data_IF_397052952283
#
_entry.id   IF_397052952283
#
_cell.length_a   1.000
_cell.length_b   1.000
_cell.length_c   1.000
_cell.angle_alpha   90.00
_cell.angle_beta   90.00
_cell.angle_gamma   90.00
#
_symmetry.space_group_name_H-M   'P 1'
#
loop_
_entity.id
_entity.type
_entity.pdbx_description
1 polymer ?
#
# COMPACT_ATOMS: atom_id res chain seq x y z
N UNK A 1 -1.50 -13.40 18.28
CA UNK A 1 -0.93 -13.42 17.90
C UNK A 1 -0.37 -12.41 16.62
N UNK A 2 1.13 -11.38 17.43
CA UNK A 2 1.35 -10.93 16.52
C UNK A 2 2.12 -11.19 15.04
N UNK A 3 1.40 -10.59 13.87
CA UNK A 3 1.94 -11.30 12.34
C UNK A 3 3.76 -10.95 12.56
N UNK A 4 4.03 -12.04 11.79
CA UNK A 4 5.67 -12.27 11.48
C UNK A 4 5.84 -10.71 10.91
N UNK A 5 6.62 -10.24 11.26
CA UNK A 5 7.37 -9.04 10.96
C UNK A 5 7.84 -9.13 9.55
N UNK A 6 7.52 -7.98 8.76
CA UNK A 6 7.46 -8.53 7.24
C UNK A 6 9.25 -8.52 6.69
N UNK A 7 9.89 -9.68 7.17
CA UNK A 7 11.45 -9.99 6.24
C UNK A 7 11.38 -9.30 5.30
N UNK A 8 11.77 -8.17 5.10
CA UNK A 8 11.94 -7.09 4.17
C UNK A 8 12.67 -7.94 2.70
N UNK A 9 12.44 -8.39 1.61
CA UNK A 9 12.71 -8.87 0.85
C UNK A 9 12.29 -7.42 -0.25
N UNK A 10 11.68 -6.58 0.07
CA UNK A 10 12.10 -5.07 -0.67
C UNK A 10 13.54 -4.78 -1.20
N UNK A 11 13.67 -5.52 -2.51
CA UNK A 11 14.77 -5.41 -2.90
C UNK A 11 14.85 -3.75 -3.69
N UNK A 12 14.56 -2.99 -2.77
CA UNK A 12 14.80 -1.71 -2.78
C UNK A 12 15.86 -1.57 -1.78
N UNK A 13 16.45 -2.02 -1.43
CA UNK A 13 17.68 -1.31 -0.16
C UNK A 13 19.02 -2.29 -0.50
N UNK A 14 19.00 -2.54 -2.04
CA UNK A 14 20.36 -3.09 -2.43
C UNK A 14 20.75 -2.60 -3.90
N UNK A 15 20.82 -1.29 -4.01
CA UNK A 15 21.81 -0.81 -4.86
C UNK A 15 22.55 0.13 -3.84
N UNK A 16 23.77 0.32 -3.79
CA UNK A 16 24.70 1.30 -3.23
C UNK A 16 24.86 1.69 -4.88
N UNK A 17 24.33 3.00 -4.96
CA UNK A 17 24.42 3.79 -6.53
C UNK A 17 26.18 4.68 -6.17
N UNK A 18 27.25 4.02 -6.33
CA UNK A 18 28.18 4.66 -6.64
C UNK A 18 27.80 5.34 -7.81
N UNK A 19 28.39 6.77 -6.38
CA UNK A 19 28.92 8.17 -7.38
C UNK A 19 30.15 8.10 -8.31
N UNK A 20 29.80 7.41 -9.18
CA UNK A 20 30.89 7.18 -10.59
C UNK A 20 30.67 8.17 -11.21
N UNK A 21 31.02 9.53 -11.17
CA UNK A 21 30.93 10.57 -11.99
C UNK A 21 31.50 10.42 -13.60
N UNK A 22 30.09 9.89 -14.34
CA UNK A 22 30.42 9.70 -15.93
C UNK A 22 29.16 10.43 -16.83
N UNK A 23 29.75 11.70 -17.64
CA UNK A 23 28.74 12.28 -18.49
C UNK A 23 27.67 11.53 -19.03
N UNK A 24 26.65 11.64 -19.71
CA UNK A 24 25.42 11.95 -20.05
C UNK A 24 25.06 10.57 -20.72
N UNK A 25 23.87 10.42 -19.68
CA UNK A 25 22.83 9.90 -20.67
C UNK A 25 21.11 10.27 -19.48
N UNK A 26 20.22 10.78 -20.28
CA UNK A 26 19.23 11.17 -19.37
C UNK A 26 18.58 10.26 -18.54
N UNK A 27 19.30 9.73 -17.63
CA UNK A 27 18.36 8.50 -17.17
C UNK A 27 17.89 9.46 -15.82
N UNK A 28 16.50 9.26 -16.19
CA UNK A 28 15.68 9.78 -15.06
C UNK A 28 16.11 9.60 -13.55
N UNK A 29 16.59 10.05 -12.47
CA UNK A 29 16.98 9.40 -11.36
C UNK A 29 15.76 9.06 -10.94
N UNK A 30 15.84 7.80 -10.59
CA UNK A 30 14.78 6.67 -9.85
C UNK A 30 13.80 7.69 -8.41
N UNK A 31 12.37 7.64 -9.09
CA UNK A 31 11.60 8.12 -7.76
C UNK A 31 11.13 7.16 -7.12
N UNK A 32 11.26 7.70 -5.77
CA UNK A 32 11.25 6.96 -4.37
C UNK A 32 9.32 7.33 -4.19
N UNK A 33 8.31 6.52 -4.24
CA UNK A 33 7.23 6.94 -4.24
C UNK A 33 6.88 6.09 -3.05
N UNK A 34 6.73 6.58 -1.94
CA UNK A 34 5.86 5.79 -0.63
C UNK A 34 4.35 5.42 -0.50
N UNK A 35 4.18 3.98 -0.46
CA UNK A 35 2.61 3.73 -0.74
C UNK A 35 2.06 2.24 0.27
N UNK A 36 0.87 2.62 0.83
CA UNK A 36 0.12 1.86 1.91
C UNK A 36 -0.94 1.02 1.49
N UNK A 37 -1.19 0.03 1.71
CA UNK A 37 -2.54 -0.68 1.20
C UNK A 37 -3.33 -1.27 2.60
N UNK A 38 -4.40 -0.83 2.76
CA UNK A 38 -5.37 -1.18 3.38
C UNK A 38 -6.55 -2.56 2.72
N UNK A 39 -6.84 -3.62 3.33
CA UNK A 39 -6.75 -4.90 2.84
C UNK A 39 -7.76 -5.62 3.93
N UNK A 40 -8.87 -6.59 3.28
CA UNK A 40 -9.72 -7.12 3.74
C UNK A 40 -9.43 -7.92 4.89
N UNK A 41 -8.42 -8.52 5.07
CA UNK A 41 -7.51 -9.17 5.57
C UNK A 41 -6.41 -9.25 5.67
N UNK A 42 -5.68 -10.47 6.44
CA UNK A 42 -4.26 -10.53 6.85
C UNK A 42 -4.18 -11.94 5.68
N UNK A 43 -4.30 -12.20 4.09
CA UNK A 43 -4.43 -13.30 3.58
C UNK A 43 -3.97 -12.97 1.94
N UNK A 44 -3.37 -13.25 1.64
CA UNK A 44 -3.15 -13.29 -0.13
C UNK A 44 -4.23 -13.24 -1.11
N UNK A 45 -5.65 -14.30 -0.82
CA UNK A 45 -6.75 -13.78 -0.91
C UNK A 45 -7.48 -12.40 -0.20
N UNK A 46 -6.88 -11.30 -0.07
CA UNK A 46 -7.68 -10.36 0.68
C UNK A 46 -7.94 -9.48 -0.68
N UNK A 47 -8.85 -8.62 -0.71
CA UNK A 47 -9.93 -7.45 -1.36
C UNK A 47 -8.55 -6.29 -0.92
N UNK A 48 -8.13 -5.59 -1.89
CA UNK A 48 -7.31 -4.39 -1.46
C UNK A 48 -8.69 -3.66 -1.58
N UNK A 49 -8.70 -2.56 0.01
CA UNK A 49 -10.02 -1.43 0.38
C UNK A 49 -9.63 -0.15 0.13
N UNK A 50 -8.26 -0.05 0.08
CA UNK A 50 -7.52 1.46 -0.19
C UNK A 50 -6.58 1.29 -0.60
N UNK A 51 -5.74 2.07 -1.94
CA UNK A 51 -4.67 2.28 -2.10
C UNK A 51 -4.39 4.22 -1.88
N UNK A 52 -2.97 3.79 -1.31
CA UNK A 52 -2.49 5.24 -1.14
C UNK A 52 -0.83 5.57 -1.56
N UNK A 53 -0.99 6.54 -1.80
CA UNK A 53 0.72 6.79 -2.18
C UNK A 53 1.23 8.44 -2.15
N UNK A 54 2.61 8.28 -1.80
CA UNK A 54 2.63 9.94 -1.44
C UNK A 54 3.81 9.98 -2.25
N UNK A 55 4.52 10.94 -3.37
CA UNK A 55 5.40 11.78 -3.89
C UNK A 55 5.68 13.23 -3.30
N UNK A 56 6.37 13.58 -2.72
CA UNK A 56 7.00 14.63 -2.88
C UNK A 56 5.27 15.60 -2.10
N UNK A 57 4.72 16.26 -2.45
CA UNK A 57 3.38 16.75 -2.61
C UNK A 57 2.43 16.44 -2.96
N UNK A 58 2.33 15.06 -3.73
CA UNK A 58 1.32 14.86 -4.49
C UNK A 58 1.34 13.72 -3.82
N UNK A 59 -0.31 13.32 -3.98
CA UNK A 59 -1.21 12.10 -3.42
C UNK A 59 -1.95 11.85 -4.05
N UNK A 60 -2.37 10.57 -3.75
CA UNK A 60 -3.02 9.53 -4.55
C UNK A 60 -3.86 8.57 -3.49
N UNK A 61 -4.95 8.63 -3.59
CA UNK A 61 -5.61 7.93 -2.53
C UNK A 61 -6.86 7.35 -3.04
N UNK A 62 -7.27 6.21 -3.53
CA UNK A 62 -8.80 5.85 -3.75
C UNK A 62 -8.94 4.70 -3.15
N UNK A 63 -10.17 4.72 -2.91
CA UNK A 63 -10.58 3.14 -2.14
C UNK A 63 -11.67 2.18 -3.21
N UNK A 64 -11.98 1.12 -3.22
CA UNK A 64 -12.05 0.13 -4.26
C UNK A 64 -13.34 -0.73 -3.25
N UNK A 65 -14.71 -0.76 -3.73
CA UNK A 65 -15.48 -1.45 -3.34
C UNK A 65 -14.59 -3.11 -3.57
N UNK A 66 -14.90 -3.84 -2.11
CA UNK A 66 -14.84 -5.10 -1.71
C UNK A 66 -15.66 -5.93 -2.28
N UNK A 67 -15.65 -7.59 -3.32
CA UNK A 67 -16.42 -8.39 -4.13
C UNK A 67 -16.10 -9.43 -2.41
N UNK A 68 -15.50 -9.47 -1.22
CA UNK A 68 -16.19 -10.51 -0.11
C UNK A 68 -16.30 -9.11 1.00
N UNK A 69 -16.52 -10.09 2.24
CA UNK A 69 -16.47 -9.28 3.61
C UNK A 69 -15.04 -9.48 3.93
N UNK A 70 -14.86 -8.39 4.33
CA UNK A 70 -14.23 -7.75 5.35
C UNK A 70 -14.03 -8.54 6.32
N UNK A 71 -13.35 -8.67 6.99
CA UNK A 71 -12.96 -9.44 8.83
C UNK A 71 -12.81 -8.15 10.02
N UNK A 72 -13.87 -8.60 10.43
CA UNK A 72 -13.84 -7.97 11.77
C UNK A 72 -12.32 -7.38 12.22
N UNK A 73 -11.35 -7.89 12.37
CA UNK A 73 -10.05 -6.94 12.90
C UNK A 73 -9.94 -6.21 12.06
N UNK A 74 -9.94 -6.71 10.86
CA UNK A 74 -9.56 -5.73 9.32
C UNK A 74 -10.45 -4.13 9.50
N UNK A 75 -11.63 -4.40 9.63
CA UNK A 75 -12.66 -3.12 9.95
C UNK A 75 -12.50 -2.98 11.16
N UNK A 76 -11.68 -3.20 12.06
CA UNK A 76 -11.44 -2.29 13.64
C UNK A 76 -10.11 -2.17 13.51
N UNK A 77 -9.23 -2.54 12.07
CA UNK A 77 -7.89 -1.33 12.18
C UNK A 77 -7.84 0.12 11.30
N UNK A 78 -8.87 -0.53 10.08
CA UNK A 78 -9.02 0.62 8.94
C UNK A 78 -9.99 1.02 8.90
N UNK A 79 -11.36 1.18 10.06
CA UNK A 79 -12.61 1.63 9.98
C UNK A 79 -13.15 1.36 8.69
N UNK A 80 -12.60 0.79 7.99
CA UNK A 80 -13.57 0.48 6.78
C UNK A 80 -14.28 -1.09 6.72
N UNK A 81 -15.60 -0.72 6.48
CA UNK A 81 -16.66 -1.57 6.36
C UNK A 81 -17.29 -2.00 5.32
N UNK A 82 -17.90 -3.09 4.94
CA UNK A 82 -18.81 -3.39 3.70
C UNK A 82 -19.62 -3.41 3.87
N UNK A 83 -20.92 -3.36 3.52
CA UNK A 83 -21.93 -2.87 3.38
C UNK A 83 -23.31 -3.00 2.43
N UNK A 84 -23.59 -4.35 1.89
CA UNK A 84 -24.23 -4.54 0.60
C UNK A 84 -23.33 -4.48 -0.10
N UNK A 85 -21.75 -4.37 -0.16
CA UNK A 85 -21.57 -4.15 -1.31
C UNK A 85 -20.87 -2.98 -1.47
N UNK A 86 -20.99 -2.12 -0.94
CA UNK A 86 -20.42 -0.90 -0.66
C UNK A 86 -19.58 -0.69 0.35
N UNK A 87 -18.26 -0.11 0.13
CA UNK A 87 -17.10 0.36 1.19
C UNK A 87 -17.49 1.29 1.73
N UNK A 88 -17.63 1.63 3.03
CA UNK A 88 -17.97 2.91 3.36
C UNK A 88 -16.56 2.95 4.96
N UNK A 89 -16.49 3.98 5.27
CA UNK A 89 -15.42 4.44 6.05
C UNK A 89 -16.07 5.17 7.24
N UNK A 90 -15.79 4.40 8.54
CA UNK A 90 -16.37 5.26 9.74
C UNK A 90 -17.82 4.30 9.94
N UNK A 91 -18.65 3.32 8.88
CA UNK A 91 -19.86 2.53 8.91
C UNK A 91 -20.88 3.73 8.03
N UNK A 92 -20.22 5.11 7.73
CA UNK A 92 -21.30 6.30 7.36
C UNK A 92 -20.73 6.09 5.82
#
# INVERSE_FOLDING_TARGET
MEGTQYESNMGLLSTDVAHHSILNSEVSEPIAVFFDLETSRFSKQSDILQIAAQYNKSKFSVYVNPIQKIAAQASETNDLTNIRGELMVNGN
#
